data_IF_050128775168
#
_entry.id   IF_050128775168
#
_cell.length_a   1.000
_cell.length_b   1.000
_cell.length_c   1.000
_cell.angle_alpha   90.00
_cell.angle_beta   90.00
_cell.angle_gamma   90.00
#
_symmetry.space_group_name_H-M   'P 1'
#
loop_
_entity.id
_entity.type
_entity.pdbx_description
1 polymer ?
#
# COMPACT_ATOMS: atom_id res chain seq x y z
N UNK A 1 31.46 14.49 14.14
CA UNK A 1 30.00 14.08 13.45
C UNK A 1 29.84 14.02 12.14
N UNK A 2 31.12 15.01 11.32
CA UNK A 2 30.79 14.76 9.67
C UNK A 2 30.31 13.96 9.30
N UNK A 3 30.98 13.16 9.40
CA UNK A 3 30.93 11.53 8.55
C UNK A 3 29.19 11.15 8.82
N UNK A 4 28.70 10.90 9.80
CA UNK A 4 27.87 10.50 9.90
C UNK A 4 26.58 11.24 9.76
N UNK A 5 26.96 12.91 9.30
CA UNK A 5 26.20 13.76 8.91
C UNK A 5 26.00 13.57 7.10
N UNK A 6 26.80 13.33 6.61
CA UNK A 6 27.10 12.90 5.40
C UNK A 6 25.88 11.41 5.11
N UNK A 7 25.79 10.27 5.73
CA UNK A 7 25.47 9.33 5.65
C UNK A 7 24.21 9.11 5.78
N UNK A 8 24.10 10.14 7.01
CA UNK A 8 22.23 10.16 7.50
C UNK A 8 22.04 11.70 7.84
N UNK A 9 21.75 11.84 6.20
CA UNK A 9 21.37 13.89 6.86
C UNK A 9 20.05 13.90 6.91
N UNK A 10 19.19 12.94 7.39
CA UNK A 10 17.79 13.73 8.07
C UNK A 10 18.18 12.75 9.68
N UNK A 11 18.80 12.43 9.78
CA UNK A 11 19.06 12.26 11.45
C UNK A 11 19.59 13.34 11.94
N UNK A 12 18.71 13.55 13.14
CA UNK A 12 19.50 14.27 14.02
C UNK A 12 20.72 14.37 14.98
N UNK A 13 21.33 14.97 15.11
CA UNK A 13 22.45 15.19 16.05
C UNK A 13 22.38 14.36 17.44
N UNK A 14 21.73 15.08 17.98
CA UNK A 14 21.15 14.50 19.14
C UNK A 14 20.55 12.67 19.34
N UNK A 15 20.35 12.37 18.24
CA UNK A 15 20.18 10.94 18.03
C UNK A 15 21.11 10.25 17.59
N UNK A 16 22.27 10.67 17.05
CA UNK A 16 23.75 10.13 16.91
C UNK A 16 24.45 9.83 17.75
N UNK A 17 24.48 11.38 18.46
CA UNK A 17 25.48 11.16 19.73
C UNK A 17 24.62 10.09 21.04
N UNK A 18 23.49 10.11 21.01
CA UNK A 18 22.85 9.03 21.77
C UNK A 18 23.17 7.65 21.56
N UNK A 19 22.97 7.36 19.89
CA UNK A 19 23.68 6.09 19.87
C UNK A 19 25.32 6.12 19.62
N UNK A 20 25.91 6.78 19.39
CA UNK A 20 27.33 6.91 19.65
C UNK A 20 27.63 6.56 21.08
N UNK A 21 27.10 7.17 22.01
CA UNK A 21 27.15 7.22 23.47
C UNK A 21 26.74 5.86 24.11
N UNK A 22 25.74 5.28 23.64
CA UNK A 22 24.73 3.87 23.53
C UNK A 22 26.00 2.54 23.51
N UNK A 23 26.71 3.17 21.70
CA UNK A 23 27.43 2.49 21.72
C UNK A 23 28.64 2.37 21.80
N UNK A 24 28.95 2.86 23.09
CA UNK A 24 30.44 3.26 23.80
C UNK A 24 31.44 3.99 22.89
N UNK A 25 30.92 4.72 21.60
CA UNK A 25 31.97 5.22 20.79
C UNK A 25 32.07 4.43 19.45
N UNK A 26 31.42 2.93 19.43
CA UNK A 26 31.99 1.78 18.67
C UNK A 26 31.37 2.34 17.34
N UNK A 27 32.18 2.98 16.00
CA UNK A 27 31.55 3.27 15.21
C UNK A 27 30.60 2.67 14.10
N UNK A 28 31.24 1.17 14.17
CA UNK A 28 30.32 0.09 13.03
C UNK A 28 28.93 -0.21 13.40
N UNK A 29 28.79 -0.74 15.08
CA UNK A 29 27.87 -0.90 15.66
C UNK A 29 26.87 0.33 15.31
N UNK A 30 27.02 1.74 15.67
CA UNK A 30 26.53 2.94 15.37
C UNK A 30 26.39 3.04 14.14
N UNK A 31 26.62 2.41 12.97
CA UNK A 31 25.99 2.68 11.37
C UNK A 31 25.16 2.01 11.41
N UNK A 32 25.59 0.46 11.99
CA UNK A 32 24.52 -0.69 12.04
C UNK A 32 23.21 -0.22 12.62
N UNK A 33 23.28 0.01 13.60
CA UNK A 33 22.02 0.62 14.73
C UNK A 33 21.13 2.09 13.72
N UNK A 34 21.69 3.17 13.29
CA UNK A 34 21.62 4.17 12.04
C UNK A 34 20.69 3.91 10.90
N UNK A 35 21.61 2.87 10.02
CA UNK A 35 21.23 2.28 9.00
C UNK A 35 19.41 1.55 9.32
N UNK A 36 19.50 1.19 10.46
CA UNK A 36 18.47 0.20 10.90
C UNK A 36 16.94 1.04 11.00
N UNK A 37 17.65 2.15 12.30
CA UNK A 37 16.36 3.40 12.63
C UNK A 37 15.93 4.60 11.41
N UNK A 38 16.65 4.47 10.53
CA UNK A 38 16.90 4.87 8.90
C UNK A 38 15.51 4.23 8.64
N UNK A 39 15.65 2.99 8.09
CA UNK A 39 14.92 1.91 7.73
C UNK A 39 13.55 2.12 8.19
N UNK A 40 12.98 2.04 9.38
CA UNK A 40 12.43 2.41 10.12
C UNK A 40 11.50 3.49 10.59
N UNK A 41 12.33 4.24 10.31
CA UNK A 41 11.47 5.32 10.13
C UNK A 41 10.87 5.62 8.60
N UNK A 42 11.21 5.61 7.51
CA UNK A 42 11.41 5.28 6.14
C UNK A 42 10.17 4.49 6.12
N UNK A 43 9.75 3.35 6.76
CA UNK A 43 8.70 2.46 6.65
C UNK A 43 7.68 2.80 7.28
N UNK A 44 7.60 3.56 8.36
CA UNK A 44 6.23 4.81 9.21
C UNK A 44 5.84 5.77 8.04
N UNK A 45 6.40 6.24 7.47
CA UNK A 45 6.10 7.61 6.58
C UNK A 45 5.47 6.82 5.59
N UNK A 46 5.86 5.68 5.18
CA UNK A 46 5.43 4.48 3.99
C UNK A 46 3.90 4.12 4.28
N UNK A 47 4.04 4.28 5.59
CA UNK A 47 2.65 3.13 5.72
C UNK A 47 1.48 4.13 6.20
N UNK A 48 2.48 5.11 6.87
CA UNK A 48 0.94 6.80 7.34
C UNK A 48 0.70 6.95 5.62
N UNK A 49 1.38 6.91 4.78
CA UNK A 49 1.24 7.63 3.39
C UNK A 49 0.01 6.08 2.77
N UNK A 50 0.12 5.13 2.81
CA UNK A 50 -0.51 4.00 2.92
C UNK A 50 -2.05 4.41 3.25
N UNK A 51 -1.70 4.30 4.57
CA UNK A 51 -3.16 4.71 5.55
C UNK A 51 -4.20 5.85 5.41
N UNK A 52 -3.24 7.28 4.75
CA UNK A 52 -3.89 8.18 4.36
C UNK A 52 -4.35 8.11 3.04
N UNK A 53 -3.89 7.49 1.86
CA UNK A 53 -4.57 7.17 0.66
C UNK A 53 -5.76 6.31 1.18
N UNK A 54 -5.98 5.06 2.13
CA UNK A 54 -6.87 4.29 2.32
C UNK A 54 -8.18 4.54 2.99
N UNK A 55 -7.92 6.18 4.15
CA UNK A 55 -9.10 6.91 4.56
C UNK A 55 -9.71 7.46 4.08
N UNK A 56 -9.03 7.99 2.37
CA UNK A 56 -9.36 8.94 0.87
C UNK A 56 -10.81 8.17 0.48
N UNK A 57 -11.08 7.13 0.69
CA UNK A 57 -12.22 6.44 0.20
C UNK A 57 -12.40 5.25 0.83
N UNK A 58 -13.41 4.93 1.48
CA UNK A 58 -13.65 3.59 2.02
C UNK A 58 -14.00 3.32 0.91
N UNK A 59 -13.73 1.89 -0.16
CA UNK A 59 -14.14 1.40 -1.37
C UNK A 59 -15.91 0.63 -1.05
N UNK A 60 -16.71 1.65 -2.00
CA UNK A 60 -18.30 1.45 -1.48
C UNK A 60 -18.40 0.38 -0.44
N UNK A 61 -18.90 0.40 0.32
CA UNK A 61 -19.42 -1.01 0.83
C UNK A 61 -20.50 -1.87 -0.32
N UNK A 62 -19.98 -3.24 -0.80
CA UNK A 62 -20.44 -3.69 -1.40
C UNK A 62 -21.49 -4.71 -0.90
N UNK A 63 -22.49 -3.96 -0.12
CA UNK A 63 -23.72 -5.18 0.01
C UNK A 63 -23.67 -6.07 -0.86
N UNK A 64 -23.25 -6.99 -0.50
CA UNK A 64 -23.50 -8.46 -1.82
C UNK A 64 -25.08 -8.36 -1.45
N UNK A 65 -25.31 -8.35 -2.59
CA UNK A 65 -27.17 -8.77 -2.62
C UNK A 65 -27.35 -10.06 -2.48
N UNK A 66 -28.31 -10.09 -1.38
CA UNK A 66 -28.40 -11.45 -0.51
C UNK A 66 -28.60 -12.50 -1.99
N UNK A 67 -27.71 -13.58 -1.29
CA UNK A 67 -27.48 -14.77 -2.45
C UNK A 67 -28.38 -15.58 -2.78
N UNK A 68 -29.22 -14.88 -3.78
CA UNK A 68 -29.49 -16.26 -4.84
C UNK A 68 -28.41 -16.78 -5.22
N UNK A 69 -28.59 -18.08 -5.41
CA UNK A 69 -27.57 -19.08 -6.00
C UNK A 69 -27.88 -18.83 -7.29
N UNK A 70 -27.47 -18.45 -8.17
CA UNK A 70 -27.41 -17.68 -9.84
C UNK A 70 -26.12 -18.21 -10.16
N UNK A 71 -26.30 -19.92 -10.53
CA UNK A 71 -24.74 -20.35 -11.15
C UNK A 71 -24.28 -19.46 -12.12
N UNK A 72 -22.88 -19.43 -12.52
CA UNK A 72 -22.31 -18.77 -13.57
C UNK A 72 -22.92 -18.90 -14.78
N UNK A 73 -23.35 -18.06 -15.73
CA UNK A 73 -23.91 -18.39 -17.01
C UNK A 73 -22.65 -19.44 -17.50
N UNK A 74 -23.76 -20.36 -17.93
CA UNK A 74 -22.69 -21.49 -18.78
C UNK A 74 -22.73 -21.08 -19.94
N UNK A 75 -21.39 -21.50 -20.94
CA UNK A 75 -20.81 -20.67 -22.23
C UNK A 75 -21.76 -21.19 -23.14
N UNK A 76 -22.78 -22.15 -23.06
CA UNK A 76 -23.65 -22.38 -23.92
C UNK A 76 -24.88 -21.00 -24.29
N UNK A 77 -25.13 -20.38 -23.21
CA UNK A 77 -26.14 -19.50 -22.93
C UNK A 77 -25.21 -18.15 -24.19
N UNK A 78 -24.10 -17.84 -24.23
CA UNK A 78 -23.40 -16.84 -25.26
C UNK A 78 -23.36 -16.93 -26.16
N UNK A 79 -23.72 -18.36 -26.61
CA UNK A 79 -23.93 -18.50 -28.31
C UNK A 79 -25.18 -18.79 -28.69
N UNK A 80 -26.17 -18.78 -27.88
CA UNK A 80 -27.26 -18.75 -28.50
C UNK A 80 -28.15 -17.11 -28.49
N UNK A 81 -28.26 -16.58 -29.50
CA UNK A 81 -28.38 -15.50 -30.11
C UNK A 81 -30.04 -16.05 -30.24
N UNK A 82 -31.54 -15.42 -30.07
CA UNK A 82 -32.37 -15.67 -30.08
C UNK A 82 -32.92 -14.55 -31.25
N UNK A 83 -32.88 -14.78 -32.68
CA UNK A 83 -33.59 -14.18 -33.60
C UNK A 83 -34.33 -13.43 -33.15
N UNK A 84 -34.53 -12.12 -33.64
CA UNK A 84 -35.59 -10.65 -33.20
C UNK A 84 -36.71 -11.43 -34.03
N UNK A 85 -37.72 -11.14 -33.06
CA UNK A 85 -38.74 -11.18 -33.49
C UNK A 85 -39.56 -9.89 -34.79
N UNK A 86 -39.57 -9.76 -35.84
CA UNK A 86 -40.07 -8.75 -36.52
C UNK A 86 -41.66 -8.98 -36.78
N UNK A 87 -42.17 -8.59 -36.38
CA UNK A 87 -43.51 -7.63 -36.20
C UNK A 87 -43.59 -6.05 -36.49
N UNK A 88 -44.20 -5.71 -37.07
CA UNK A 88 -45.00 -4.79 -37.80
C UNK A 88 -44.14 -3.37 -38.70
N UNK A 89 -44.60 -3.52 -39.98
CA UNK A 89 -45.38 -2.55 -40.93
C UNK A 89 -44.42 -1.30 -41.19
N UNK A 90 -44.05 -0.64 -41.92
CA UNK A 90 -44.17 1.07 -42.70
C UNK A 90 -43.67 0.87 -43.83
N UNK A 91 -45.13 1.39 -45.06
CA UNK A 91 -45.06 1.92 -46.47
C UNK A 91 -44.97 0.67 -47.76
#
# INVERSE_FOLDING_TARGET
>A
MRDFRSMFPEMEAVVIEAVLRANGGAVDASIDQLLAMATDNDNERLRTELEATENAEAPPHYSPPPAAPTPPPSYQQATSTPTANQGQVLY
#
